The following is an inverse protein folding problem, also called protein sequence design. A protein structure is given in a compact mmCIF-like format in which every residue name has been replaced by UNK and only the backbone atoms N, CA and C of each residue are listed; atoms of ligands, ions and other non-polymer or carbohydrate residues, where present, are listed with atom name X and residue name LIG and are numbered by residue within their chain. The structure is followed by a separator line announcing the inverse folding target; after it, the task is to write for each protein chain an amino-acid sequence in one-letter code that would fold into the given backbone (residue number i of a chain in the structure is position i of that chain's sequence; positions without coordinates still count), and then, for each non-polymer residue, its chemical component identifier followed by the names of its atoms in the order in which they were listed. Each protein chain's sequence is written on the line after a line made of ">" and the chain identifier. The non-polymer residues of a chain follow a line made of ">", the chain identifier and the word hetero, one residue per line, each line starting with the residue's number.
data_IF_324917687743
#
_entry.id   IF_324917687743
#
_cell.length_a   1.000
_cell.length_b   1.000
_cell.length_c   1.000
_cell.angle_alpha   90.00
_cell.angle_beta   90.00
_cell.angle_gamma   90.00
#
_symmetry.space_group_name_H-M   'P 1'
#
loop_
_entity.id
_entity.type
_entity.pdbx_description
1 polymer ?
#
# COMPACT_ATOMS: atom_id res chain seq x y z
N UNK A 1 19.77 18.89 32.05
CA UNK A 1 18.36 19.18 31.08
C UNK A 1 17.53 19.85 32.03
N UNK A 2 17.09 21.11 31.29
CA UNK A 2 16.45 22.94 31.68
C UNK A 2 14.99 21.84 32.49
N UNK A 3 14.11 22.05 33.89
CA UNK A 3 13.05 21.83 34.22
C UNK A 3 12.04 21.81 33.40
N UNK A 4 11.95 22.72 32.55
CA UNK A 4 11.11 22.91 31.22
C UNK A 4 10.91 22.04 30.32
N UNK A 5 11.92 21.71 29.83
CA UNK A 5 12.90 20.31 28.61
C UNK A 5 11.81 19.10 30.05
N UNK A 6 12.47 18.90 30.42
CA UNK A 6 12.11 17.67 31.35
C UNK A 6 10.37 17.29 31.58
N UNK A 7 9.71 18.13 32.23
CA UNK A 7 8.61 18.41 31.65
C UNK A 7 7.64 17.85 30.53
N UNK A 8 8.01 19.29 29.97
CA UNK A 8 7.38 18.68 28.16
C UNK A 8 8.13 17.20 27.90
N UNK A 9 8.88 16.99 27.51
CA UNK A 9 9.47 15.41 27.98
C UNK A 9 8.95 14.27 28.28
N UNK A 10 8.68 14.35 29.32
CA UNK A 10 8.27 13.35 30.17
C UNK A 10 6.96 13.30 31.29
N UNK A 11 6.57 14.60 30.84
CA UNK A 11 5.22 14.79 31.85
C UNK A 11 5.25 15.24 33.41
N UNK A 12 7.05 15.07 33.69
CA UNK A 12 7.24 15.31 35.56
C UNK A 12 6.48 16.98 35.72
N UNK A 13 6.23 16.31 36.77
CA UNK A 13 5.56 17.61 37.57
C UNK A 13 6.25 17.84 39.20
N UNK A 14 7.08 16.22 39.68
CA UNK A 14 7.84 16.65 40.69
C UNK A 14 6.67 15.62 41.89
N UNK A 15 5.84 15.55 41.74
CA UNK A 15 4.64 14.13 42.40
C UNK A 15 6.05 13.30 42.75
N UNK A 16 6.16 12.94 44.59
CA UNK A 16 6.59 11.38 44.71
C UNK A 16 5.82 10.68 44.54
N UNK A 17 6.47 9.55 43.28
CA UNK A 17 6.14 8.00 43.27
C UNK A 17 6.16 7.30 44.71
N UNK A 18 5.22 6.38 45.51
CA UNK A 18 5.23 5.18 46.64
C UNK A 18 6.39 4.36 45.44
N UNK A 19 7.64 3.63 46.31
CA UNK A 19 8.19 2.74 45.81
C UNK A 19 7.69 1.90 44.91
N UNK A 20 6.82 1.02 45.48
CA UNK A 20 5.97 -0.38 45.28
C UNK A 20 4.79 0.12 43.87
N UNK A 21 5.04 1.22 43.55
CA UNK A 21 4.38 1.95 42.21
C UNK A 21 5.35 1.43 40.91
N UNK A 22 6.90 1.72 41.09
CA UNK A 22 8.03 1.57 40.23
C UNK A 22 7.80 0.38 39.32
N UNK A 23 6.80 -0.14 39.37
CA UNK A 23 7.18 -1.49 38.05
C UNK A 23 7.50 -1.52 36.87
N UNK A 24 7.90 -2.05 36.35
CA UNK A 24 7.69 -1.61 34.85
C UNK A 24 6.05 -2.40 34.24
N UNK A 25 5.89 -0.67 33.16
CA UNK A 25 4.69 -0.23 32.45
C UNK A 25 4.37 -1.01 30.92
N UNK A 26 3.85 -2.31 31.16
CA UNK A 26 3.80 -3.05 29.91
C UNK A 26 2.94 -2.38 28.80
N UNK A 27 1.97 -1.21 29.13
CA UNK A 27 1.33 -0.07 28.44
C UNK A 27 2.10 0.31 27.44
N UNK A 28 3.21 0.82 28.26
CA UNK A 28 3.90 2.17 27.52
C UNK A 28 5.30 1.40 26.65
N UNK A 29 5.75 0.08 27.39
CA UNK A 29 6.45 -0.90 26.45
C UNK A 29 5.64 -1.21 25.29
N UNK A 30 4.56 -1.90 25.33
CA UNK A 30 4.14 -2.46 23.96
C UNK A 30 3.23 -1.37 23.27
N UNK A 31 2.60 0.00 23.36
CA UNK A 31 1.92 0.88 22.95
C UNK A 31 3.21 1.97 22.19
N UNK A 32 4.41 2.14 23.17
CA UNK A 32 4.90 3.65 23.51
C UNK A 32 4.14 4.85 23.21
N UNK A 33 4.79 5.76 21.56
CA UNK A 33 4.10 6.60 21.67
C UNK A 33 2.25 6.75 21.65
N UNK A 34 1.16 5.44 21.68
CA UNK A 34 0.03 5.98 21.44
C UNK A 34 -0.24 5.62 23.16
N UNK A 35 0.21 4.77 24.19
CA UNK A 35 -0.04 4.91 25.44
C UNK A 35 0.99 6.47 25.62
N UNK A 36 1.67 6.60 25.31
CA UNK A 36 2.92 8.11 25.59
C UNK A 36 1.99 9.39 25.48
N UNK A 37 1.30 9.80 23.99
CA UNK A 37 0.26 10.59 23.76
C UNK A 37 -0.91 10.71 25.23
N UNK A 38 -1.52 9.92 25.57
CA UNK A 38 -2.74 9.45 26.73
C UNK A 38 -1.97 10.25 28.14
N UNK A 39 -0.60 9.78 28.54
CA UNK A 39 0.04 10.10 29.70
C UNK A 39 1.24 11.44 29.41
N UNK A 40 0.53 12.41 28.31
CA UNK A 40 1.71 13.25 28.24
C UNK A 40 3.55 12.95 27.92
N UNK A 41 3.72 11.89 27.92
CA UNK A 41 5.30 11.52 27.57
C UNK A 41 5.58 11.58 26.55
N UNK A 42 5.64 13.10 25.74
CA UNK A 42 6.32 13.55 24.41
C UNK A 42 7.58 12.82 24.20
N UNK A 43 8.66 12.28 24.77
CA UNK A 43 9.89 11.33 24.54
C UNK A 43 9.30 10.36 23.31
N UNK A 44 7.96 9.67 23.46
CA UNK A 44 7.67 8.61 23.75
C UNK A 44 7.21 8.91 21.92
N UNK A 45 6.98 9.68 21.27
CA UNK A 45 6.96 10.18 19.64
C UNK A 45 8.27 9.97 18.90
N UNK A 46 9.22 10.17 19.67
CA UNK A 46 10.93 9.37 18.92
C UNK A 46 10.28 7.76 17.98
N UNK A 47 9.22 7.32 18.37
CA UNK A 47 9.01 5.89 18.07
C UNK A 47 8.65 6.09 16.92
N UNK A 48 8.06 7.17 16.03
CA UNK A 48 7.17 7.95 14.39
C UNK A 48 8.36 7.80 13.95
N UNK A 49 9.59 8.53 14.02
CA UNK A 49 10.99 8.76 12.80
C UNK A 49 11.34 7.07 12.97
N UNK A 50 11.89 6.32 14.04
CA UNK A 50 12.52 5.51 14.65
C UNK A 50 11.52 4.41 13.19
N UNK A 51 10.38 4.26 13.62
CA UNK A 51 9.25 3.01 12.77
C UNK A 51 9.56 3.39 11.22
N UNK A 52 9.57 5.10 10.73
CA UNK A 52 9.14 5.41 9.20
C UNK A 52 10.49 5.38 8.93
N UNK A 53 11.87 5.73 9.28
CA UNK A 53 12.96 5.95 9.00
C UNK A 53 13.58 4.96 8.60
N UNK A 54 14.25 4.15 7.40
CA UNK A 54 15.07 3.37 7.43
C UNK A 54 16.75 3.60 7.44
N UNK A 55 16.74 2.55 8.65
CA UNK A 55 18.57 2.83 8.77
C UNK A 55 19.44 2.20 8.07
N UNK A 56 20.50 1.96 7.76
CA UNK A 56 21.28 1.11 7.28
C UNK A 56 21.52 0.13 8.29
N UNK A 57 21.51 -1.38 8.09
CA UNK A 57 21.43 -2.46 8.82
C UNK A 57 20.85 -2.67 9.92
N UNK A 58 19.26 -1.49 9.63
CA UNK A 58 18.26 -1.98 10.36
C UNK A 58 18.36 -1.26 11.74
N UNK A 59 19.20 -0.03 12.08
CA UNK A 59 19.74 -0.21 13.84
C UNK A 59 18.42 1.00 13.81
N UNK A 60 17.60 1.74 13.51
CA UNK A 60 16.19 2.01 13.95
C UNK A 60 15.28 0.95 14.57
N UNK A 61 15.29 -0.20 14.48
CA UNK A 61 14.74 -1.25 14.72
C UNK A 61 15.17 -1.82 16.42
N UNK A 62 17.01 -1.49 16.71
CA UNK A 62 17.36 -1.12 17.81
C UNK A 62 17.16 0.13 19.08
N UNK A 63 17.52 0.92 18.13
CA UNK A 63 17.13 2.16 18.77
C UNK A 63 15.86 2.00 19.04
N UNK A 64 14.59 1.70 18.24
CA UNK A 64 13.15 1.56 18.55
C UNK A 64 13.23 0.45 19.68
N UNK A 65 13.40 -0.11 20.22
CA UNK A 65 13.83 -1.57 20.95
C UNK A 65 13.84 -0.27 22.07
N UNK A 66 15.38 -0.25 22.52
CA UNK A 66 15.79 0.58 23.12
C UNK A 66 15.15 1.70 24.12
N UNK A 67 14.13 2.75 23.07
CA UNK A 67 13.01 3.56 23.70
C UNK A 67 11.74 2.64 24.22
N UNK A 68 11.60 1.54 23.68
CA UNK A 68 10.36 0.44 24.49
C UNK A 68 10.52 0.67 25.79
N UNK A 69 12.07 0.08 25.76
CA UNK A 69 12.71 -0.65 27.32
C UNK A 69 12.50 0.59 27.95
N UNK A 70 12.64 1.55 27.33
CA UNK A 70 13.14 2.88 28.12
C UNK A 70 11.54 3.57 28.64
N UNK A 71 10.78 3.24 28.04
CA UNK A 71 8.91 3.55 28.37
C UNK A 71 8.48 2.56 29.17
N UNK A 72 8.99 1.62 28.86
CA UNK A 72 8.25 0.50 30.00
C UNK A 72 9.08 0.59 31.53
N UNK A 73 10.35 0.97 31.56
CA UNK A 73 10.98 1.01 32.93
C UNK A 73 10.17 2.20 33.71
N UNK A 74 10.13 3.71 32.98
CA UNK A 74 9.73 4.50 33.07
C UNK A 74 8.53 5.07 32.73
N UNK A 75 7.65 4.27 32.36
CA UNK A 75 6.56 4.56 32.30
C UNK A 75 5.17 4.98 33.07
N UNK A 76 5.28 4.08 34.09
CA UNK A 76 4.88 4.56 35.69
C UNK A 76 4.87 5.52 35.83
N UNK A 77 5.99 5.94 35.82
CA UNK A 77 6.74 7.71 36.56
C UNK A 77 5.84 8.49 36.13
N UNK A 78 5.90 8.34 34.48
CA UNK A 78 5.29 9.28 33.39
C UNK A 78 4.11 9.75 33.65
N UNK A 79 2.89 8.51 33.54
CA UNK A 79 1.63 8.57 33.99
C UNK A 79 0.97 9.06 35.55
N UNK A 80 2.12 9.13 36.36
CA UNK A 80 1.54 9.25 37.95
C UNK A 80 1.87 10.95 37.94
N UNK A 81 2.56 11.49 37.00
CA UNK A 81 3.15 12.71 37.14
C UNK A 81 1.86 13.33 36.36
N UNK A 82 0.95 12.95 35.78
CA UNK A 82 0.07 14.01 35.12
C UNK A 82 -1.46 14.07 35.76
N UNK A 83 -2.00 12.81 36.12
CA UNK A 83 -3.41 12.68 37.14
C UNK A 83 -3.12 12.83 38.29
N UNK A 84 -4.56 12.74 39.17
CA UNK A 84 -4.43 12.70 40.67
C UNK A 84 -5.03 11.08 40.81
N UNK A 85 -4.11 10.32 42.27
CA UNK A 85 -4.70 8.94 42.22
C UNK A 85 -5.24 9.39 43.41
N UNK A 86 -6.30 8.67 44.05
CA UNK A 86 -6.30 8.90 45.66
C UNK A 86 -5.90 7.74 46.39
N UNK A 87 -5.94 6.47 45.88
CA UNK A 87 -5.11 5.47 46.22
C UNK A 87 -3.75 5.09 45.05
N UNK A 88 -2.79 3.98 45.64
CA UNK A 88 -1.89 3.32 44.73
C UNK A 88 -2.82 2.29 43.96
N UNK A 89 -3.65 1.27 44.75
CA UNK A 89 -4.49 0.50 44.06
C UNK A 89 -5.02 1.48 42.80
N UNK A 90 -5.37 2.26 42.33
CA UNK A 90 -6.50 2.83 41.39
C UNK A 90 -5.54 3.15 40.16
N UNK A 91 -4.05 3.65 40.75
CA UNK A 91 -3.43 3.83 39.62
C UNK A 91 -3.07 2.78 39.36
N UNK A 92 -2.85 1.38 40.05
CA UNK A 92 -2.29 0.14 39.39
C UNK A 92 -3.26 -0.36 38.46
N UNK A 93 -4.59 -0.48 38.98
CA UNK A 93 -5.79 -0.63 38.26
C UNK A 93 -5.75 -0.06 36.57
N UNK A 94 -5.58 1.11 36.49
CA UNK A 94 -5.46 2.12 35.39
C UNK A 94 -4.15 1.57 34.57
N UNK A 95 -2.89 0.93 34.95
CA UNK A 95 -2.21 0.78 34.06
C UNK A 95 -2.18 -0.49 34.10
N UNK A 96 -2.86 -1.40 34.82
CA UNK A 96 -3.45 -2.65 34.60
C UNK A 96 -4.00 -3.10 33.22
N UNK A 97 -5.43 -1.85 32.92
CA UNK A 97 -5.94 -1.53 31.69
C UNK A 97 -5.25 -1.06 30.73
N UNK A 98 -4.59 -0.59 30.93
CA UNK A 98 -3.62 -0.13 29.58
C UNK A 98 -2.62 -1.82 29.56
N UNK A 99 -1.83 -2.04 29.97
CA UNK A 99 -1.01 -3.65 29.99
C UNK A 99 -2.03 -4.82 29.31
N UNK A 100 -3.08 -4.64 29.31
CA UNK A 100 -4.30 -5.66 28.81
C UNK A 100 -4.38 -5.36 27.39
N UNK A 101 -4.97 -3.94 27.14
CA UNK A 101 -5.13 -3.47 26.13
C UNK A 101 -3.93 -3.65 24.92
N UNK A 102 -2.41 -3.22 25.55
CA UNK A 102 -1.37 -3.71 24.94
C UNK A 102 -1.43 -4.82 24.40
N UNK A 103 -1.57 -6.03 25.62
CA UNK A 103 -1.53 -6.75 24.79
C UNK A 103 -2.32 -7.44 23.96
N UNK A 104 -3.49 -7.28 24.29
CA UNK A 104 -4.53 -7.59 22.87
C UNK A 104 -4.55 -7.36 21.84
N UNK A 105 -3.99 -5.80 21.94
CA UNK A 105 -3.51 -5.64 20.28
C UNK A 105 -2.26 -5.95 19.75
N UNK A 106 -1.05 -6.52 20.24
CA UNK A 106 0.20 -6.85 19.85
C UNK A 106 -0.25 -8.12 19.90
N UNK A 107 -1.11 -9.26 20.06
CA UNK A 107 -1.69 -10.34 20.10
C UNK A 107 -2.66 -10.63 18.90
N UNK A 108 -3.56 -10.12 18.83
CA UNK A 108 -4.97 -10.00 18.37
C UNK A 108 -4.54 -9.59 16.54
N UNK A 109 -3.94 -8.18 16.22
CA UNK A 109 -3.68 -7.71 14.73
C UNK A 109 -2.81 -8.66 14.29
N UNK A 110 -1.87 -8.86 14.50
CA UNK A 110 -0.43 -9.86 13.87
C UNK A 110 -1.51 -11.48 13.48
N UNK A 111 -2.11 -11.75 14.47
CA UNK A 111 -3.41 -13.23 14.09
C UNK A 111 -4.40 -12.55 13.31
N UNK A 112 -4.70 -11.52 13.25
CA UNK A 112 -5.39 -11.31 11.97
C UNK A 112 -5.12 -11.27 10.75
N UNK A 113 -3.89 -10.55 10.86
CA UNK A 113 -3.30 -10.16 9.23
C UNK A 113 -2.52 -11.83 8.92
N UNK A 114 -2.13 -12.55 9.82
CA UNK A 114 -1.63 -13.51 9.28
C UNK A 114 -2.88 -14.59 9.33
N UNK A 115 -3.55 -14.62 9.68
CA UNK A 115 -5.00 -15.15 9.49
C UNK A 115 -5.30 -14.91 7.57
N UNK A 116 -5.68 -13.65 7.63
CA UNK A 116 -6.13 -12.98 6.45
C UNK A 116 -5.23 -13.65 5.21
N UNK A 117 -3.60 -13.19 5.20
CA UNK A 117 -2.54 -13.75 4.51
C UNK A 117 -3.20 -15.32 4.37
N UNK A 118 -3.07 -16.33 4.88
CA UNK A 118 -2.95 -17.39 4.76
C UNK A 118 -4.19 -18.11 4.23
N UNK A 119 -5.84 -17.16 4.42
CA UNK A 119 -7.02 -17.21 3.53
C UNK A 119 -6.33 -17.00 2.22
N UNK A 120 -6.05 -15.72 2.27
CA UNK A 120 -5.93 -15.67 1.08
C UNK A 120 -4.78 -16.78 0.02
N UNK A 121 -3.61 -17.21 0.61
CA UNK A 121 -2.76 -18.02 -0.25
C UNK A 121 -3.73 -19.86 -0.22
N UNK A 122 -5.06 -19.93 0.84
CA UNK A 122 -5.05 -21.37 0.51
C UNK A 122 -6.35 -21.43 -0.33
N UNK A 123 -6.96 -19.97 -0.64
CA UNK A 123 -8.42 -20.28 -1.59
C UNK A 123 -8.31 -20.60 -2.49
N UNK A 124 -7.16 -19.89 -2.89
CA UNK A 124 -6.29 -20.67 -4.49
C UNK A 124 -4.69 -19.93 -4.60
N UNK A 125 -4.38 -21.36 -4.85
CA UNK A 125 -2.33 -20.62 -4.84
C UNK A 125 -2.05 -19.60 -6.11
N UNK A 126 -2.90 -19.80 -6.57
CA UNK A 126 -2.99 -18.54 -8.13
C UNK A 126 -3.34 -17.17 -7.79
N UNK A 127 -4.36 -16.96 -6.28
CA UNK A 127 -4.72 -15.67 -6.19
C UNK A 127 -3.49 -14.40 -6.53
N UNK A 128 -2.38 -14.92 -6.23
CA UNK A 128 -1.29 -13.50 -5.84
C UNK A 128 -1.01 -13.05 -7.72
N UNK A 129 -0.54 -14.08 -8.38
CA UNK A 129 -0.62 -14.43 -9.74
C UNK A 129 -1.93 -13.70 -10.61
N UNK A 130 -2.91 -14.09 -10.43
CA UNK A 130 -4.35 -13.75 -10.58
C UNK A 130 -4.44 -12.34 -10.17
N UNK A 131 -4.21 -11.71 -8.99
CA UNK A 131 -4.32 -10.89 -8.23
C UNK A 131 -3.63 -9.45 -9.33
N UNK A 132 -2.15 -10.21 -9.85
CA UNK A 132 -1.13 -8.73 -10.35
C UNK A 132 -1.94 -9.27 -11.86
N UNK A 133 -2.61 -10.28 -12.58
CA UNK A 133 -3.04 -10.20 -14.32
C UNK A 133 -4.03 -9.25 -14.10
N UNK A 134 -5.23 -9.51 -13.40
CA UNK A 134 -6.76 -8.58 -13.12
C UNK A 134 -6.21 -7.22 -12.61
N UNK A 135 -5.20 -6.97 -11.48
CA UNK A 135 -4.53 -5.09 -11.76
C UNK A 135 -4.28 -4.89 -13.11
N UNK A 136 -3.38 -5.16 -13.49
CA UNK A 136 -2.28 -4.75 -15.32
C UNK A 136 -4.05 -4.50 -16.36
N UNK A 137 -4.65 -5.19 -16.21
CA UNK A 137 -6.28 -5.28 -16.63
C UNK A 137 -6.79 -4.18 -16.23
N UNK A 138 -7.23 -3.97 -14.92
CA UNK A 138 -7.87 -2.88 -14.72
C UNK A 138 -6.97 -1.46 -14.86
N UNK A 139 -5.83 -1.95 -14.59
CA UNK A 139 -5.10 0.06 -15.08
C UNK A 139 -5.09 -0.31 -16.54
N UNK A 140 -4.86 -0.59 -17.73
CA UNK A 140 -5.24 -1.30 -18.63
C UNK A 140 -6.78 -0.53 -19.43
N UNK A 141 -7.50 -0.71 -18.86
CA UNK A 141 -9.02 -0.80 -18.99
C UNK A 141 -9.43 0.56 -18.36
N UNK A 142 -8.78 1.06 -17.86
CA UNK A 142 -8.75 2.49 -17.25
C UNK A 142 -8.61 3.68 -17.80
N UNK A 143 -7.13 3.11 -18.26
CA UNK A 143 -6.60 4.61 -19.31
C UNK A 143 -7.18 4.77 -20.81
N UNK A 144 -7.53 3.19 -21.24
CA UNK A 144 -8.17 3.28 -22.75
C UNK A 144 -9.39 3.80 -22.20
N UNK A 145 -10.05 3.28 -21.78
CA UNK A 145 -12.09 3.94 -20.96
C UNK A 145 -11.79 5.43 -21.34
N UNK A 146 -10.45 5.81 -20.04
CA UNK A 146 -10.45 7.18 -20.07
C UNK A 146 -10.12 8.22 -21.34
N UNK A 147 -8.96 7.48 -21.92
CA UNK A 147 -7.98 8.31 -23.37
C UNK A 147 -8.54 8.02 -24.58
N UNK A 148 -8.94 7.18 -24.59
CA UNK A 148 -9.50 6.46 -25.90
C UNK A 148 -10.24 7.51 -26.74
N UNK A 149 -11.39 7.89 -25.81
CA UNK A 149 -12.18 8.69 -27.10
C UNK A 149 -11.06 10.01 -27.27
N UNK A 150 -10.06 10.69 -26.63
CA UNK A 150 -9.71 11.46 -27.15
C UNK A 150 -8.50 10.97 -28.50
N UNK A 151 -8.52 10.35 -28.87
CA UNK A 151 -7.50 9.37 -30.08
C UNK A 151 -8.31 10.08 -31.65
N UNK A 152 -7.20 10.84 -32.38
CA UNK A 152 -7.26 11.01 -33.88
C UNK A 152 -7.40 9.44 -34.24
N UNK A 153 -9.07 8.89 -34.62
CA UNK A 153 -8.98 7.85 -35.78
C UNK A 153 -10.09 7.83 -36.80
N UNK A 154 -9.83 8.16 -37.72
CA UNK A 154 -10.68 7.65 -39.43
C UNK A 154 -10.21 6.36 -40.18
N UNK A 155 -10.87 6.20 -41.25
CA UNK A 155 -10.46 5.07 -42.11
C UNK A 155 -9.10 4.65 -42.37
N UNK A 156 -8.19 5.91 -42.41
CA UNK A 156 -6.54 5.54 -42.94
C UNK A 156 -5.92 5.97 -42.04
N UNK A 157 -6.15 5.55 -40.70
CA UNK A 157 -5.49 5.55 -39.66
C UNK A 157 -4.77 4.11 -39.72
N UNK A 158 -3.30 4.73 -39.19
CA UNK A 158 -2.13 3.47 -38.90
C UNK A 158 -1.96 3.13 -37.75
N UNK A 159 -1.43 1.80 -37.76
CA UNK A 159 -1.40 1.51 -35.78
C UNK A 159 -0.34 2.26 -35.43
N UNK A 160 0.62 2.60 -35.96
CA UNK A 160 1.39 3.90 -35.51
C UNK A 160 1.13 4.95 -35.54
N UNK A 161 0.18 5.57 -36.48
CA UNK A 161 -0.09 6.91 -35.86
C UNK A 161 -1.36 6.51 -34.51
N UNK A 162 -2.45 5.98 -34.89
CA UNK A 162 -3.23 5.42 -33.43
C UNK A 162 -2.83 5.38 -31.91
N UNK A 163 -1.21 4.44 -32.18
CA UNK A 163 -0.24 4.39 -30.90
C UNK A 163 0.25 5.61 -30.46
N UNK A 164 0.54 6.43 -31.68
CA UNK A 164 1.29 8.33 -30.96
C UNK A 164 0.32 9.10 -30.72
N UNK A 165 -0.98 8.52 -30.75
CA UNK A 165 -2.13 9.92 -30.31
C UNK A 165 -2.64 9.44 -29.03
N UNK A 166 -2.61 8.18 -29.05
CA UNK A 166 -3.65 7.37 -27.72
C UNK A 166 -1.78 8.06 -26.50
N UNK A 167 -0.95 7.87 -26.47
CA UNK A 167 0.58 7.81 -26.28
C UNK A 167 0.53 9.52 -25.54
N UNK A 168 0.13 10.59 -26.39
CA UNK A 168 0.28 11.97 -26.44
C UNK A 168 -0.80 12.33 -24.81
N UNK A 169 -1.45 11.37 -24.30
CA UNK A 169 -2.42 11.44 -23.63
C UNK A 169 -1.82 11.48 -21.83
N UNK A 170 -0.42 11.01 -21.85
CA UNK A 170 0.12 10.52 -21.03
C UNK A 170 1.56 10.56 -20.83
N UNK A 171 2.16 11.54 -20.02
CA UNK A 171 3.27 11.80 -20.01
C UNK A 171 4.70 10.59 -19.75
N UNK A 172 4.37 9.62 -18.78
CA UNK A 172 5.16 8.70 -18.43
C UNK A 172 5.00 7.32 -20.02
N UNK A 173 4.55 7.95 -21.23
CA UNK A 173 4.46 7.00 -22.08
C UNK A 173 5.40 6.79 -23.23
N UNK A 174 5.96 6.24 -24.01
CA UNK A 174 6.48 6.00 -24.94
C UNK A 174 5.78 5.25 -26.06
N UNK A 175 6.37 5.24 -27.32
CA UNK A 175 6.06 4.90 -28.97
C UNK A 175 7.13 3.92 -29.11
N UNK A 176 6.23 2.75 -29.66
CA UNK A 176 7.08 1.86 -30.41
C UNK A 176 6.52 0.92 -31.45
N UNK A 177 6.49 2.05 -33.26
CA UNK A 177 5.43 0.70 -33.78
C UNK A 177 4.16 0.77 -33.47
N UNK A 178 3.76 0.18 -33.02
CA UNK A 178 1.91 0.13 -32.44
C UNK A 178 2.11 0.24 -31.55
N UNK A 179 2.95 0.05 -30.46
CA UNK A 179 3.10 0.07 -29.47
C UNK A 179 2.95 1.18 -28.31
N UNK A 180 2.40 1.14 -27.20
CA UNK A 180 2.34 2.17 -26.60
C UNK A 180 3.09 1.82 -25.24
N UNK A 181 4.51 2.04 -24.45
CA UNK A 181 5.01 1.30 -23.48
C UNK A 181 4.80 2.35 -22.40
N UNK A 182 4.72 1.80 -21.06
CA UNK A 182 4.48 2.69 -19.90
C UNK A 182 5.76 3.01 -18.97
N UNK A 183 6.56 3.50 -18.51
CA UNK A 183 7.46 3.52 -17.66
C UNK A 183 7.40 4.11 -16.48
N UNK A 184 8.01 3.06 -15.70
CA UNK A 184 8.08 3.45 -14.13
C UNK A 184 9.30 4.11 -13.72
N UNK A 185 9.50 5.67 -12.63
CA UNK A 185 10.96 5.96 -12.48
C UNK A 185 11.24 5.55 -11.46
N UNK A 186 12.55 4.04 -11.47
CA UNK A 186 13.12 3.39 -10.64
C UNK A 186 14.92 3.85 -10.56
N UNK A 187 15.44 4.19 -9.54
CA UNK A 187 16.26 4.19 -9.33
C UNK A 187 17.31 5.28 -10.46
N UNK A 188 16.36 6.33 -10.38
CA UNK A 188 16.45 7.67 -11.47
C UNK A 188 16.55 6.83 -13.10
N UNK A 189 16.12 5.83 -12.78
CA UNK A 189 16.20 5.17 -14.53
C UNK A 189 14.56 4.96 -15.04
N UNK A 190 14.08 5.05 -15.80
CA UNK A 190 12.66 4.98 -16.48
C UNK A 190 12.74 3.37 -16.97
N UNK A 191 11.93 2.73 -16.49
CA UNK A 191 11.70 1.07 -16.68
C UNK A 191 10.25 0.87 -17.51
N UNK A 192 10.41 0.06 -18.49
CA UNK A 192 9.08 0.02 -19.02
C UNK A 192 8.43 -0.84 -18.46
N UNK A 193 7.44 -0.92 -17.78
CA UNK A 193 6.79 -1.70 -17.20
C UNK A 193 5.71 -3.18 -18.02
N UNK A 194 4.45 -2.31 -18.56
CA UNK A 194 3.91 -2.83 -19.57
C UNK A 194 3.62 -2.06 -20.44
N UNK A 195 2.57 -2.93 -21.76
CA UNK A 195 2.39 -2.01 -22.81
C UNK A 195 0.88 -2.17 -23.50
N UNK A 196 0.80 -1.36 -24.24
CA UNK A 196 -0.70 -1.07 -24.87
C UNK A 196 -0.26 -1.36 -26.41
N UNK A 197 -0.74 -2.16 -27.52
CA UNK A 197 -0.73 -2.39 -28.39
C UNK A 197 -1.99 -2.07 -29.86
N UNK A 198 -1.98 -1.84 -30.41
CA UNK A 198 -2.57 -1.80 -31.55
C UNK A 198 -2.41 -2.54 -32.66
N UNK A 199 -3.46 -3.00 -32.78
CA UNK A 199 -3.50 -4.02 -34.31
C UNK A 199 -4.98 -3.70 -35.23
N UNK A 200 -4.75 -3.88 -36.30
CA UNK A 200 -6.04 -3.59 -37.53
C UNK A 200 -5.81 -5.06 -38.58
N UNK A 201 -6.77 -5.47 -38.59
CA UNK A 201 -6.63 -6.53 -39.19
C UNK A 201 -7.68 -6.16 -40.29
N UNK A 202 -7.56 -7.10 -42.07
CA UNK A 202 -8.30 -6.53 -43.16
C UNK A 202 -8.16 -5.09 -43.29
N UNK A 203 -8.69 -5.14 -44.63
CA UNK A 203 -8.84 -3.82 -45.50
C UNK A 203 -10.45 -3.38 -45.27
N UNK A 204 -10.74 -4.16 -44.15
CA UNK A 204 -12.32 -3.39 -43.51
C UNK A 204 -12.09 -2.51 -42.64
N UNK A 205 -13.06 -0.93 -42.61
CA UNK A 205 -13.19 -0.69 -41.19
C UNK A 205 -13.51 -0.93 -40.17
N UNK A 206 -12.84 -0.60 -38.99
CA UNK A 206 -12.87 -1.32 -37.47
C UNK A 206 -14.22 -1.37 -37.33
N UNK A 207 -14.70 -2.51 -37.06
CA UNK A 207 -15.73 -3.14 -36.49
C UNK A 207 -15.54 -3.95 -35.30
N UNK A 208 -16.45 -3.69 -33.74
CA UNK A 208 -17.00 -4.36 -33.37
C UNK A 208 -17.52 -6.35 -32.95
N UNK A 209 -18.19 -5.78 -34.17
CA UNK A 209 -18.81 -7.48 -35.02
C UNK A 209 -17.53 -8.16 -35.34
N UNK A 210 -16.81 -7.69 -36.28
CA UNK A 210 -15.86 -8.37 -36.89
C UNK A 210 -14.43 -8.56 -36.44
N UNK A 211 -14.47 -8.05 -35.07
CA UNK A 211 -12.63 -8.03 -34.11
C UNK A 211 -11.92 -7.74 -34.91
N UNK A 212 -12.06 -7.06 -36.08
CA UNK A 212 -10.92 -6.48 -36.65
C UNK A 212 -9.53 -5.84 -36.20
N UNK A 213 -10.35 -4.65 -35.12
CA UNK A 213 -9.39 -3.99 -34.27
C UNK A 213 -9.31 -4.02 -33.02
N UNK A 214 -7.82 -4.66 -32.42
CA UNK A 214 -7.90 -4.75 -31.32
C UNK A 214 -6.99 -3.50 -30.44
N UNK A 215 -7.08 -4.19 -29.31
CA UNK A 215 -6.26 -3.20 -28.52
C UNK A 215 -5.61 -4.22 -27.19
N UNK A 216 -4.59 -5.05 -27.30
CA UNK A 216 -3.72 -5.94 -26.46
C UNK A 216 -2.60 -4.69 -25.54
N UNK A 217 -3.18 -5.46 -23.73
CA UNK A 217 -2.06 -4.55 -22.82
C UNK A 217 -1.79 -6.26 -21.97
N UNK A 218 -0.26 -5.79 -22.03
CA UNK A 218 0.54 -7.10 -20.88
C UNK A 218 1.57 -6.36 -20.72
N UNK A 219 2.26 -7.19 -19.69
CA UNK A 219 3.53 -6.75 -18.96
C UNK A 219 4.53 -7.16 -19.92
N UNK A 220 5.99 -6.25 -19.65
CA UNK A 220 6.98 -6.13 -20.30
C UNK A 220 8.04 -7.07 -19.67
N UNK A 221 7.60 -8.66 -20.00
CA UNK A 221 8.73 -9.86 -18.82
C UNK A 221 9.29 -10.02 -20.10
N UNK A 222 10.60 -10.58 -18.79
CA UNK A 222 11.80 -11.16 -19.49
C UNK A 222 11.26 -12.65 -20.13
N UNK A 223 12.70 -12.82 -21.10
CA UNK A 223 12.18 -14.01 -21.85
C UNK A 223 12.32 -15.69 -20.98
N UNK A 224 12.37 -15.58 -19.85
CA UNK A 224 12.64 -16.45 -18.83
C UNK A 224 11.18 -16.82 -17.56
N UNK A 225 10.10 -15.65 -17.54
CA UNK A 225 9.18 -15.48 -16.78
C UNK A 225 8.02 -16.18 -18.14
N UNK A 226 7.66 -17.56 -18.05
CA UNK A 226 6.04 -17.47 -18.73
C UNK A 226 4.90 -17.35 -17.85
N UNK A 227 4.51 -15.46 -18.15
CA UNK A 227 3.29 -15.44 -17.06
C UNK A 227 2.42 -14.71 -18.46
N UNK A 228 1.30 -15.44 -18.48
CA UNK A 228 0.35 -14.65 -19.75
C UNK A 228 -0.40 -13.47 -18.92
N UNK A 229 -0.39 -12.65 -19.20
CA UNK A 229 -0.97 -11.21 -18.32
C UNK A 229 -2.05 -10.48 -19.88
N UNK A 230 -2.15 -11.03 -20.78
CA UNK A 230 -2.68 -10.73 -22.13
C UNK A 230 -4.44 -10.26 -21.62
N UNK A 231 -4.45 -9.04 -21.79
CA UNK A 231 -6.00 -8.51 -21.57
C UNK A 231 -6.34 -7.61 -23.15
N UNK A 232 -7.34 -8.09 -23.88
CA UNK A 232 -7.79 -7.62 -24.88
C UNK A 232 -9.11 -7.17 -25.23
N UNK A 233 -8.79 -5.95 -26.51
CA UNK A 233 -10.13 -5.27 -26.04
C UNK A 233 -10.45 -5.19 -28.04
N UNK A 234 -11.81 -4.87 -27.95
CA UNK A 234 -12.08 -4.52 -29.09
C UNK A 234 -12.30 -3.07 -29.55
N UNK A 235 -11.98 -2.56 -30.37
CA UNK A 235 -12.68 -1.19 -30.66
C UNK A 235 -13.36 -0.94 -32.22
N UNK A 236 -13.95 0.43 -32.68
CA UNK A 236 -14.67 0.64 -33.46
C UNK A 236 -14.04 1.94 -33.98
N UNK A 237 -14.39 2.36 -35.34
CA UNK A 237 -14.12 4.06 -35.78
C UNK A 237 -15.01 4.82 -35.06
N UNK A 238 -16.10 4.51 -34.26
CA UNK A 238 -16.90 5.40 -32.97
C UNK A 238 -16.16 5.51 -31.78
N UNK A 239 -14.64 4.68 -31.77
CA UNK A 239 -14.28 4.80 -30.72
C UNK A 239 -14.70 4.25 -29.43
N UNK A 240 -15.86 3.69 -29.64
CA UNK A 240 -15.72 2.85 -28.51
C UNK A 240 -15.14 1.18 -28.29
N UNK A 241 -15.31 0.42 -27.42
CA UNK A 241 -14.34 -0.04 -26.62
C UNK A 241 -14.69 -1.05 -25.76
N UNK A 242 -14.56 -2.22 -26.40
CA UNK A 242 -15.57 -3.43 -25.61
C UNK A 242 -13.85 -4.33 -25.02
N UNK A 243 -14.31 -5.10 -24.29
CA UNK A 243 -13.39 -6.17 -23.72
C UNK A 243 -13.15 -7.23 -24.40
N UNK A 244 -12.40 -7.84 -24.34
CA UNK A 244 -13.01 -9.82 -24.65
C UNK A 244 -13.89 -10.70 -23.37
N UNK A 245 -13.92 -10.98 -23.50
CA UNK A 245 -14.97 -12.14 -22.42
C UNK A 245 -14.13 -12.55 -21.65
N UNK A 246 -12.53 -12.94 -21.59
CA UNK A 246 -11.62 -13.39 -20.95
C UNK A 246 -11.49 -11.68 -20.13
N UNK A 247 -10.95 -11.16 -20.21
CA UNK A 247 -10.60 -9.86 -20.11
C UNK A 247 -12.04 -9.11 -19.57
N UNK A 248 -13.11 -9.29 -19.08
CA UNK A 248 -15.05 -9.05 -18.81
C UNK A 248 -14.21 -9.64 -17.09
N UNK A 249 -14.04 -11.23 -17.52
CA UNK A 249 -14.11 -11.67 -16.12
C UNK A 249 -12.58 -11.49 -14.99
N UNK A 250 -11.39 -11.01 -15.72
CA UNK A 250 -10.51 -10.30 -15.03
C UNK A 250 -10.64 -8.93 -14.28
N UNK A 251 -11.36 -8.21 -14.94
CA UNK A 251 -11.97 -6.61 -14.69
C UNK A 251 -12.86 -6.86 -13.49
N UNK A 252 -13.60 -8.43 -13.39
CA UNK A 252 -14.77 -8.35 -12.04
C UNK A 252 -14.25 -8.38 -11.26
N UNK A 253 -13.07 -8.69 -10.90
CA UNK A 253 -11.95 -8.82 -9.99
C UNK A 253 -11.54 -7.97 -9.81
N UNK A 254 -10.12 -7.15 -10.96
CA UNK A 254 -10.14 -6.12 -10.74
C UNK A 254 -8.71 -6.05 -9.37
N UNK A 255 -8.55 -5.02 -9.51
CA UNK A 255 -7.72 -4.72 -7.58
C UNK A 255 -8.32 -4.46 -6.44
N UNK A 256 -10.01 -5.34 -6.60
CA UNK A 256 -9.98 -5.54 -5.28
C UNK A 256 -9.96 -7.06 -4.73
N UNK A 257 -9.04 -6.96 -3.82
CA UNK A 257 -8.10 -7.85 -2.74
C UNK A 257 -8.99 -8.68 -2.27
N UNK A 258 -10.39 -8.22 -1.99
CA UNK A 258 -11.35 -8.46 -1.12
C UNK A 258 -12.28 -9.99 -1.93
N UNK A 259 -12.09 -9.82 -3.32
CA UNK A 259 -12.61 -10.30 -4.40
C UNK A 259 -11.69 -11.82 -4.48
N UNK A 260 -10.76 -11.99 -3.47
CA UNK A 260 -9.82 -13.00 -3.61
C UNK A 260 -9.60 -13.85 -2.31
N UNK A 261 -9.53 -13.26 -1.57
CA UNK A 261 -10.11 -13.69 0.31
C UNK A 261 -11.55 -14.47 0.11
#
# INVERSE_FOLDING_TARGET
>A
MNKSLKEFLTGYKGKDMPKELKDFNWGAFLLTFIWGIKHRAWITILAIPLIIIQLPLGINWLLYTALQFYCGFKGNMWAYQNDWWMTPKDFRKNQMKWAIVAIAINITVPIILLGTAILFVNKSPDNPTEFIKNTQCYVAASKINKSFKNVSLNSSTTEKELAQSFAKQFSNATTDDSRVNFSVKHSGKNIDVYYIEFSMYGDDNCSLKKRNCSIKSSFILPDEINFNSDCDFYFNLNKQVVPAQQTKNRLKKGINIFKYL
#
